data_IF_248397910977
#
_entry.id   IF_248397910977
#
_cell.length_a   1.000
_cell.length_b   1.000
_cell.length_c   1.000
_cell.angle_alpha   90.00
_cell.angle_beta   90.00
_cell.angle_gamma   90.00
#
_symmetry.space_group_name_H-M   'P 1'
#
loop_
_entity.id
_entity.type
_entity.pdbx_description
1 polymer ?
#
# COMPACT_ATOMS: atom_id res chain seq x y z
N UNK A 1 25.54 -27.27 53.13
CA UNK A 1 24.73 -28.28 51.84
C UNK A 1 23.46 -27.26 51.09
N UNK A 2 23.30 -26.03 50.82
CA UNK A 2 22.37 -24.90 50.46
C UNK A 2 22.92 -24.09 49.51
N UNK A 3 24.09 -24.18 49.26
CA UNK A 3 24.48 -23.32 47.88
C UNK A 3 23.94 -24.04 46.19
N UNK A 4 23.89 -25.02 46.50
CA UNK A 4 24.37 -25.76 44.83
C UNK A 4 22.75 -25.60 44.66
N UNK A 5 21.95 -25.85 44.98
CA UNK A 5 20.63 -25.79 44.43
C UNK A 5 19.58 -24.42 43.90
N UNK A 6 20.62 -23.41 44.07
CA UNK A 6 19.82 -22.06 43.90
C UNK A 6 20.37 -21.48 42.58
N UNK A 7 22.14 -22.23 42.32
CA UNK A 7 22.31 -21.69 40.92
C UNK A 7 21.98 -22.48 39.69
N UNK A 8 21.30 -23.56 39.88
CA UNK A 8 20.52 -24.51 38.97
C UNK A 8 19.20 -23.83 38.55
N UNK A 9 18.69 -23.35 39.53
CA UNK A 9 17.54 -22.67 39.31
C UNK A 9 17.34 -21.48 38.05
N UNK A 10 18.41 -20.65 38.35
CA UNK A 10 19.02 -19.49 38.25
C UNK A 10 19.60 -20.00 36.23
N UNK A 11 19.84 -20.76 36.42
CA UNK A 11 20.66 -21.00 34.75
C UNK A 11 19.83 -22.13 33.89
N UNK A 12 18.03 -22.91 34.32
CA UNK A 12 17.14 -23.06 33.96
C UNK A 12 16.50 -21.82 33.22
N UNK A 13 16.48 -20.48 34.28
CA UNK A 13 15.19 -19.79 33.76
C UNK A 13 16.27 -19.04 32.56
N UNK A 14 16.88 -19.06 32.82
CA UNK A 14 18.08 -17.85 31.75
C UNK A 14 17.90 -18.69 30.25
N UNK A 15 17.99 -19.83 30.15
CA UNK A 15 18.00 -20.78 29.15
C UNK A 15 16.65 -21.08 28.47
N UNK A 16 15.82 -20.80 29.28
CA UNK A 16 14.15 -20.42 29.12
C UNK A 16 13.99 -19.40 28.33
N UNK A 17 14.33 -18.24 28.65
CA UNK A 17 14.09 -16.76 28.09
C UNK A 17 14.87 -16.71 26.94
N UNK A 18 16.27 -17.23 26.64
CA UNK A 18 16.66 -16.89 25.66
C UNK A 18 16.02 -18.17 24.74
N UNK A 19 15.09 -19.36 24.76
CA UNK A 19 14.42 -20.25 23.53
C UNK A 19 13.55 -19.22 23.22
N UNK A 20 12.85 -18.47 24.26
CA UNK A 20 11.75 -17.82 23.28
C UNK A 20 11.55 -16.54 22.85
N UNK A 21 12.84 -15.83 22.73
CA UNK A 21 13.59 -14.79 22.08
C UNK A 21 13.93 -15.83 21.00
N UNK A 22 14.38 -16.54 20.20
CA UNK A 22 14.68 -17.38 19.11
C UNK A 22 13.55 -17.52 18.17
N UNK A 23 12.07 -18.20 18.97
CA UNK A 23 11.30 -18.36 18.06
C UNK A 23 10.10 -17.09 18.08
N UNK A 24 10.41 -15.46 18.26
CA UNK A 24 10.13 -14.99 18.30
C UNK A 24 10.48 -13.64 16.89
N UNK A 25 11.84 -14.53 16.53
CA UNK A 25 12.48 -14.05 15.52
C UNK A 25 12.31 -14.44 14.15
N UNK A 26 11.79 -15.68 14.10
CA UNK A 26 11.41 -16.33 13.21
C UNK A 26 10.39 -15.27 11.83
N UNK A 27 9.41 -14.04 11.82
CA UNK A 27 9.17 -13.87 10.89
C UNK A 27 10.34 -12.95 10.43
N UNK A 28 11.16 -12.88 9.86
CA UNK A 28 11.78 -11.33 9.33
C UNK A 28 11.07 -11.02 7.90
N UNK A 29 9.97 -11.48 7.40
CA UNK A 29 9.41 -10.56 6.17
C UNK A 29 8.56 -10.70 6.07
N UNK A 30 8.00 -8.91 5.89
CA UNK A 30 6.69 -8.45 6.07
C UNK A 30 5.88 -8.99 5.42
N UNK A 31 6.52 -10.03 4.00
CA UNK A 31 4.75 -10.35 3.49
C UNK A 31 4.06 -11.72 3.96
N UNK A 32 4.76 -12.39 5.32
CA UNK A 32 4.74 -13.24 5.85
C UNK A 32 3.99 -12.86 7.51
N UNK A 33 3.70 -11.77 7.49
CA UNK A 33 3.93 -10.98 8.86
C UNK A 33 2.35 -10.43 9.38
N UNK A 34 1.46 -11.42 9.32
CA UNK A 34 0.04 -10.81 9.83
C UNK A 34 0.13 -9.43 10.82
N UNK A 35 1.12 -9.05 11.32
CA UNK A 35 0.66 -8.26 12.73
C UNK A 35 1.36 -6.66 11.28
N UNK A 36 1.65 -7.02 9.93
CA UNK A 36 2.42 -6.10 9.01
C UNK A 36 1.61 -6.05 8.03
N UNK A 37 0.78 -5.68 8.12
CA UNK A 37 -0.18 -5.01 6.57
C UNK A 37 -0.38 -3.74 5.95
N UNK A 38 0.20 -3.06 6.92
CA UNK A 38 0.76 -1.95 6.10
C UNK A 38 1.65 -1.00 6.92
N UNK A 39 2.84 -0.40 5.93
CA UNK A 39 3.49 0.21 6.72
C UNK A 39 3.44 1.82 5.94
N UNK A 40 3.71 3.25 6.81
CA UNK A 40 2.85 4.05 6.51
C UNK A 40 2.09 4.32 5.31
N UNK A 41 1.02 3.34 5.01
CA UNK A 41 -0.07 3.41 4.23
C UNK A 41 -1.39 4.81 4.96
N UNK A 42 -1.57 5.25 3.86
CA UNK A 42 -2.70 6.36 4.43
C UNK A 42 -4.01 5.46 4.26
N UNK A 43 -4.70 5.98 5.38
CA UNK A 43 -6.22 5.13 5.76
C UNK A 43 -6.75 5.13 4.45
N UNK A 44 -7.32 3.75 4.31
CA UNK A 44 -8.22 3.37 3.01
C UNK A 44 -9.54 3.95 3.06
N UNK A 45 -9.56 4.95 2.22
CA UNK A 45 -11.35 5.67 2.11
C UNK A 45 -11.91 6.13 1.00
N UNK A 46 -13.08 5.66 0.50
CA UNK A 46 -13.70 6.59 -0.87
C UNK A 46 -12.89 7.69 -1.53
N UNK A 47 -12.23 8.28 -1.88
CA UNK A 47 -11.53 9.22 -2.47
C UNK A 47 -12.94 10.62 -3.38
N UNK A 48 -12.88 11.49 -3.09
CA UNK A 48 -13.15 12.33 -4.44
C UNK A 48 -11.91 12.97 -4.73
N UNK A 49 -12.42 13.52 -6.10
CA UNK A 49 -11.18 15.13 -6.64
C UNK A 49 -11.75 16.18 -6.52
N UNK A 50 -11.10 17.10 -6.03
CA UNK A 50 -11.33 18.66 -6.10
C UNK A 50 -10.54 19.37 -7.68
N UNK A 51 -11.08 20.48 -8.02
CA UNK A 51 -10.95 21.15 -8.99
C UNK A 51 -9.23 21.76 -8.77
N UNK A 52 -9.27 21.70 -7.59
CA UNK A 52 -7.49 22.25 -7.68
C UNK A 52 -6.52 20.97 -7.18
N UNK A 53 -6.86 20.01 -7.05
CA UNK A 53 -5.94 18.92 -7.42
C UNK A 53 -5.25 18.46 -8.60
N UNK A 54 -3.72 18.25 -8.46
CA UNK A 54 -2.92 18.37 -9.63
C UNK A 54 -2.05 16.69 -9.73
N UNK A 55 -2.75 15.98 -10.69
CA UNK A 55 -2.41 14.98 -11.35
C UNK A 55 -1.91 14.51 -12.02
N UNK A 56 -0.94 13.88 -11.55
CA UNK A 56 -0.02 12.69 -12.80
C UNK A 56 0.27 11.80 -12.88
N UNK A 57 -0.23 11.08 -13.71
CA UNK A 57 -0.80 9.68 -14.25
C UNK A 57 1.16 8.92 -14.24
N UNK A 58 0.98 7.71 -13.61
CA UNK A 58 2.17 7.07 -13.74
C UNK A 58 2.07 5.99 -14.25
N UNK A 59 1.00 5.66 -15.50
CA UNK A 59 0.56 4.60 -16.50
C UNK A 59 1.11 4.24 -17.41
N UNK A 60 1.68 3.32 -18.06
CA UNK A 60 2.34 2.81 -19.25
C UNK A 60 3.21 2.54 -19.75
N UNK A 61 4.34 2.37 -19.48
CA UNK A 61 5.54 1.72 -19.61
C UNK A 61 6.58 1.56 -18.76
N UNK A 62 6.62 0.64 -17.80
CA UNK A 62 7.25 0.03 -16.75
C UNK A 62 8.86 -0.64 -16.79
N UNK A 63 9.83 -0.27 -16.40
CA UNK A 63 10.77 -1.49 -16.66
C UNK A 63 10.44 -2.36 -15.57
N UNK A 64 10.85 -3.70 -15.95
CA UNK A 64 10.21 -4.51 -15.23
C UNK A 64 11.17 -6.01 -14.92
N UNK A 65 11.79 -6.48 -13.92
CA UNK A 65 11.85 -7.80 -13.57
C UNK A 65 11.21 -8.83 -13.01
N UNK A 66 10.85 -9.86 -14.13
CA UNK A 66 10.57 -11.33 -13.10
C UNK A 66 10.95 -12.10 -12.52
N UNK A 67 10.98 -12.17 -10.99
CA UNK A 67 12.05 -13.13 -10.22
C UNK A 67 10.73 -14.80 -9.96
N UNK A 68 11.37 -15.82 -10.64
CA UNK A 68 10.43 -16.96 -10.32
C UNK A 68 10.31 -17.07 -8.26
N UNK A 69 10.91 -16.44 -7.64
CA UNK A 69 10.62 -16.74 -6.36
C UNK A 69 11.46 -15.85 -5.36
N UNK A 70 11.16 -15.43 -4.37
CA UNK A 70 11.76 -14.23 -3.01
C UNK A 70 12.94 -14.56 -3.12
N UNK A 71 13.91 -15.16 -3.26
CA UNK A 71 15.14 -15.65 -3.03
C UNK A 71 15.98 -15.46 -4.15
N UNK A 72 15.45 -15.42 -5.56
CA UNK A 72 15.94 -14.79 -6.70
C UNK A 72 15.79 -13.36 -6.99
N UNK A 73 15.05 -12.35 -6.40
CA UNK A 73 15.45 -11.24 -6.43
C UNK A 73 16.28 -10.64 -6.62
N UNK A 74 16.36 -8.99 -7.50
CA UNK A 74 17.41 -8.19 -7.70
C UNK A 74 17.42 -7.68 -6.60
N UNK A 75 18.90 -7.80 -5.59
CA UNK A 75 19.20 -6.85 -4.27
C UNK A 75 19.20 -5.38 -4.99
N UNK A 76 18.63 -4.38 -4.28
CA UNK A 76 19.47 -2.79 -4.52
C UNK A 76 18.88 -2.43 -5.61
N UNK A 77 18.26 -3.22 -6.12
CA UNK A 77 17.05 -2.40 -7.50
C UNK A 77 16.54 -1.17 -7.15
N UNK A 78 16.38 -1.09 -6.11
CA UNK A 78 15.48 0.53 -5.61
C UNK A 78 16.62 1.56 -6.15
N UNK A 79 17.52 1.89 -5.95
CA UNK A 79 18.73 2.33 -5.88
C UNK A 79 18.51 3.42 -7.28
N UNK A 80 18.82 4.59 -7.01
CA UNK A 80 18.51 5.78 -8.26
C UNK A 80 19.33 5.07 -9.53
N UNK A 81 20.64 4.83 -9.34
CA UNK A 81 22.00 4.56 -9.87
C UNK A 81 21.93 3.10 -10.66
N UNK A 82 20.79 3.05 -9.93
CA UNK A 82 20.37 1.07 -10.58
C UNK A 82 20.77 1.02 -11.96
N UNK A 83 21.24 -0.03 -12.67
CA UNK A 83 21.15 0.05 -14.03
C UNK A 83 20.21 -0.87 -14.55
N UNK A 84 19.25 -0.84 -14.92
CA UNK A 84 18.09 -1.33 -15.39
C UNK A 84 17.96 -1.45 -16.87
N UNK A 85 19.02 -1.19 -17.59
CA UNK A 85 18.51 -1.39 -19.40
C UNK A 85 18.20 -2.40 -19.91
N UNK A 86 18.99 -3.78 -19.17
CA UNK A 86 18.77 -5.32 -18.95
C UNK A 86 17.31 -5.57 -18.82
N UNK A 87 16.37 -4.41 -18.48
CA UNK A 87 15.20 -5.36 -17.37
C UNK A 87 14.03 -4.86 -19.00
N UNK A 88 12.83 -6.37 -19.14
CA UNK A 88 11.89 -5.95 -19.84
C UNK A 88 10.90 -4.72 -19.69
N UNK A 89 10.47 -4.88 -20.61
CA UNK A 89 9.15 -3.42 -20.00
C UNK A 89 7.76 -4.35 -20.03
N UNK A 90 6.71 -3.41 -19.01
CA UNK A 90 5.79 -4.15 -18.94
C UNK A 90 4.35 -2.97 -18.48
N UNK A 91 3.15 -3.28 -19.54
CA UNK A 91 2.73 -1.78 -19.37
C UNK A 91 1.83 -1.83 -17.85
N UNK A 92 1.82 -0.89 -17.31
CA UNK A 92 0.94 -0.54 -16.27
C UNK A 92 -0.35 0.47 -16.44
N UNK A 93 -1.37 0.45 -16.04
CA UNK A 93 -2.37 -1.52 -15.66
C UNK A 93 -1.60 -2.70 -16.48
N UNK A 94 -1.31 -3.17 -15.57
CA UNK A 94 -0.86 -4.49 -16.34
C UNK A 94 -0.71 -6.17 -15.23
N UNK A 95 -1.40 -7.05 -15.75
CA UNK A 95 -1.16 -8.40 -15.22
C UNK A 95 -0.35 -9.12 -15.88
N UNK A 96 0.42 -9.82 -14.97
CA UNK A 96 1.29 -10.58 -15.68
C UNK A 96 0.97 -12.07 -16.38
N UNK A 97 0.13 -12.17 -16.07
CA UNK A 97 -0.52 -13.78 -16.52
C UNK A 97 -0.74 -12.99 -17.65
N UNK A 98 -0.86 -11.34 -18.54
CA UNK A 98 -1.23 -11.42 -19.96
C UNK A 98 -0.30 -10.74 -20.52
N UNK A 99 0.65 -11.01 -19.72
CA UNK A 99 1.78 -10.41 -20.78
C UNK A 99 2.90 -11.44 -20.78
N UNK A 100 2.93 -12.83 -20.47
CA UNK A 100 3.35 -13.83 -20.46
C UNK A 100 4.64 -14.32 -19.48
N UNK A 101 4.07 -13.77 -18.71
CA UNK A 101 4.95 -14.38 -17.07
C UNK A 101 4.62 -15.18 -16.30
N UNK A 102 3.35 -15.60 -16.17
CA UNK A 102 3.09 -16.65 -15.11
C UNK A 102 1.31 -17.29 -16.57
N UNK A 103 1.03 -18.29 -16.15
CA UNK A 103 -0.07 -19.37 -16.66
C UNK A 103 -1.39 -18.46 -15.64
N UNK A 104 -2.07 -18.21 -16.29
CA UNK A 104 -3.34 -18.23 -15.63
C UNK A 104 -4.46 -18.55 -14.83
N UNK A 105 -4.57 -18.85 -13.59
CA UNK A 105 -4.92 -19.79 -12.43
C UNK A 105 -6.30 -19.16 -12.57
N UNK A 106 -7.34 -19.85 -12.58
CA UNK A 106 -8.77 -20.39 -11.62
C UNK A 106 -8.95 -20.76 -10.56
N UNK A 107 -9.34 -20.68 -9.52
CA UNK A 107 -9.61 -21.84 -8.15
C UNK A 107 -10.57 -21.41 -7.50
N UNK A 108 -12.01 -22.11 -7.61
CA UNK A 108 -13.10 -21.78 -6.78
C UNK A 108 -12.67 -22.25 -5.49
N UNK A 109 -12.54 -23.29 -5.32
CA UNK A 109 -12.19 -24.00 -3.81
C UNK A 109 -10.79 -24.06 -3.37
N UNK A 110 -10.34 -23.23 -1.66
CA UNK A 110 -9.10 -23.57 -1.50
C UNK A 110 -7.95 -22.52 -2.48
N UNK A 111 -6.68 -22.46 -1.73
CA UNK A 111 -5.70 -21.81 -2.16
C UNK A 111 -4.89 -22.20 -3.50
N UNK A 112 -4.29 -21.23 -3.77
CA UNK A 112 -3.87 -21.26 -5.11
C UNK A 112 -3.19 -22.14 -5.14
N UNK A 113 -2.25 -22.39 -4.32
CA UNK A 113 -1.51 -23.56 -4.16
C UNK A 113 -1.36 -25.05 -3.43
N UNK A 114 -3.37 -25.30 -3.74
CA UNK A 114 -3.87 -26.88 -3.40
C UNK A 114 -2.99 -27.61 -3.81
N UNK A 115 -3.18 -28.91 -3.36
CA UNK A 115 -2.32 -29.92 -3.63
C UNK A 115 -0.43 -30.14 -3.63
N UNK A 116 0.24 -29.10 -3.73
CA UNK A 116 1.47 -28.79 -3.87
C UNK A 116 1.63 -27.89 -2.79
N UNK A 117 1.24 -27.87 -1.78
CA UNK A 117 1.74 -27.34 -0.79
C UNK A 117 0.50 -27.21 0.27
N UNK A 118 0.75 -27.55 1.64
CA UNK A 118 -0.02 -27.51 3.05
C UNK A 118 -0.22 -26.38 3.57
N UNK A 119 -1.37 -26.19 3.51
CA UNK A 119 -1.46 -25.00 4.62
C UNK A 119 -1.10 -24.69 5.46
N UNK A 120 -0.28 -23.35 5.65
CA UNK A 120 0.30 -23.30 7.32
C UNK A 120 0.38 -21.62 7.51
N UNK A 121 -0.51 -21.25 7.85
CA UNK A 121 -1.04 -19.53 8.01
C UNK A 121 0.04 -19.41 9.17
N UNK A 122 0.85 -18.01 8.96
CA UNK A 122 0.75 -16.88 8.21
C UNK A 122 1.74 -17.65 6.77
N UNK A 123 2.48 -18.27 6.59
CA UNK A 123 3.22 -18.91 5.84
C UNK A 123 2.93 -19.55 4.53
N UNK A 124 2.86 -18.41 3.32
CA UNK A 124 2.82 -18.97 1.97
C UNK A 124 4.03 -20.07 1.13
N UNK A 125 4.11 -20.61 0.01
CA UNK A 125 4.78 -21.57 -0.23
C UNK A 125 6.14 -20.11 -0.97
N UNK A 126 7.23 -20.89 -1.19
CA UNK A 126 7.81 -19.67 -2.06
C UNK A 126 8.56 -20.11 -3.32
N UNK A 127 8.10 -21.15 -3.32
CA UNK A 127 8.28 -22.37 -4.97
C UNK A 127 6.86 -21.71 -5.44
N UNK A 128 6.68 -21.04 -6.70
CA UNK A 128 6.18 -20.20 -7.33
C UNK A 128 5.14 -19.08 -6.59
N UNK A 129 6.06 -18.66 -5.80
CA UNK A 129 5.64 -17.25 -5.12
C UNK A 129 6.87 -16.25 -6.18
N UNK A 130 6.44 -16.04 -7.23
CA UNK A 130 6.89 -15.14 -8.05
C UNK A 130 7.13 -13.54 -7.96
N UNK A 131 7.81 -12.62 -8.39
CA UNK A 131 7.89 -11.58 -7.59
C UNK A 131 8.41 -10.23 -9.21
N UNK A 132 7.74 -9.43 -9.11
CA UNK A 132 7.89 -8.80 -9.99
C UNK A 132 8.34 -7.60 -9.49
N UNK A 133 9.16 -6.67 -10.03
CA UNK A 133 10.43 -5.60 -8.99
C UNK A 133 10.20 -4.60 -10.48
N UNK A 134 9.69 -3.20 -10.02
CA UNK A 134 9.30 -2.50 -11.26
C UNK A 134 10.03 -1.37 -11.10
N UNK A 135 10.12 -0.57 -12.47
CA UNK A 135 11.20 0.81 -11.80
C UNK A 135 10.81 1.68 -12.94
N UNK A 136 10.51 3.34 -12.57
CA UNK A 136 9.92 4.10 -13.75
C UNK A 136 10.43 5.53 -13.29
N UNK A 137 10.98 6.83 -13.72
CA UNK A 137 11.19 8.06 -13.50
C UNK A 137 10.01 8.50 -13.85
N UNK A 138 9.90 9.92 -13.07
CA UNK A 138 9.12 11.01 -13.35
C UNK A 138 9.53 12.00 -12.74
N UNK A 139 8.24 13.07 -13.03
CA UNK A 139 9.07 14.53 -12.90
C UNK A 139 7.93 14.83 -12.00
N UNK A 140 8.27 15.69 -10.87
CA UNK A 140 7.66 16.44 -10.12
C UNK A 140 7.57 18.19 -10.38
N UNK A 141 6.76 18.62 -10.80
CA UNK A 141 6.66 20.20 -11.31
C UNK A 141 7.21 20.95 -10.20
N UNK A 142 8.34 22.23 -9.96
CA UNK A 142 8.39 23.33 -9.36
C UNK A 142 6.81 23.91 -8.30
N UNK A 143 5.64 23.79 -9.05
CA UNK A 143 4.90 24.41 -8.52
C UNK A 143 3.66 23.10 -7.51
N UNK A 144 4.84 21.95 -7.44
CA UNK A 144 3.97 21.28 -6.54
C UNK A 144 4.68 21.11 -4.88
N UNK A 145 5.92 22.31 -4.87
CA UNK A 145 6.23 22.33 -3.66
C UNK A 145 5.47 23.32 -2.40
N UNK A 146 5.70 22.72 -1.78
CA UNK A 146 4.57 23.17 -0.47
C UNK A 146 3.48 23.16 -0.37
N UNK A 147 2.91 21.36 -1.24
CA UNK A 147 1.96 20.94 -1.66
C UNK A 147 1.98 19.60 -0.44
N UNK A 148 1.16 18.34 -0.21
CA UNK A 148 1.38 17.15 0.09
C UNK A 148 1.42 17.00 -1.17
N UNK A 149 2.05 15.71 -1.19
CA UNK A 149 1.85 15.10 -2.36
C UNK A 149 2.59 13.38 -1.95
N UNK A 150 1.32 12.59 -2.82
CA UNK A 150 0.83 11.41 -2.63
C UNK A 150 0.58 10.97 -3.66
N UNK A 151 1.51 9.20 -3.59
CA UNK A 151 1.40 8.31 -4.38
C UNK A 151 0.30 7.48 -4.34
N UNK A 152 -0.21 7.14 -5.23
CA UNK A 152 -1.69 6.04 -5.95
C UNK A 152 -0.93 4.71 -6.46
N UNK A 153 -1.79 3.76 -5.97
CA UNK A 153 -1.15 2.37 -6.83
C UNK A 153 -2.91 1.90 -6.35
N UNK A 154 -3.40 1.99 -7.99
CA UNK A 154 -5.15 1.85 -7.41
C UNK A 154 -4.95 0.26 -7.23
N UNK A 155 -4.08 -0.85 -7.21
CA UNK A 155 -4.29 -2.39 -6.90
C UNK A 155 -3.02 -2.94 -7.03
N UNK A 156 -2.70 -3.33 -6.12
CA UNK A 156 -1.37 -4.68 -6.53
C UNK A 156 -1.91 -5.89 -6.09
N UNK A 157 -1.48 -6.86 -6.67
CA UNK A 157 -1.98 -8.34 -6.13
C UNK A 157 -0.54 -9.17 -6.12
N UNK A 158 -0.10 -9.58 -4.75
CA UNK A 158 -1.20 -9.76 -3.45
C UNK A 158 -0.79 -8.68 -2.40
N UNK A 159 0.70 -7.80 -2.44
CA UNK A 159 1.35 -6.32 -1.93
C UNK A 159 1.87 -5.78 -2.83
N UNK A 160 2.25 -4.67 -2.22
CA UNK A 160 3.28 -3.76 -2.51
C UNK A 160 4.11 -2.69 -1.88
N UNK A 161 5.65 -2.79 -1.94
CA UNK A 161 6.51 -2.40 -1.48
C UNK A 161 6.89 -1.38 -1.73
N UNK A 162 7.63 0.06 -1.51
CA UNK A 162 7.32 1.07 -2.19
C UNK A 162 8.92 1.84 -1.76
N UNK A 163 8.95 2.44 -2.52
CA UNK A 163 10.28 3.10 -2.83
C UNK A 163 10.42 4.52 -3.74
N UNK A 164 11.00 5.58 -3.12
CA UNK A 164 11.33 6.97 -4.21
C UNK A 164 12.80 7.35 -3.95
N UNK A 165 13.23 7.43 -5.22
CA UNK A 165 14.56 7.72 -5.27
C UNK A 165 15.48 7.31 -4.01
N UNK A 166 15.56 5.95 -3.98
CA UNK A 166 16.11 4.61 -3.16
C UNK A 166 15.48 5.13 -1.99
N UNK A 167 14.97 5.21 -1.38
CA UNK A 167 14.15 5.34 -0.18
C UNK A 167 13.10 4.50 -0.04
N UNK A 168 12.65 4.01 1.06
CA UNK A 168 11.69 3.32 1.51
C UNK A 168 10.78 3.83 2.00
N UNK A 169 9.34 4.33 0.94
CA UNK A 169 8.68 4.49 1.57
C UNK A 169 7.58 4.08 2.57
N UNK A 170 6.81 2.82 2.28
CA UNK A 170 5.87 2.08 3.03
C UNK A 170 5.79 0.84 2.16
N UNK A 171 4.75 0.04 3.19
CA UNK A 171 4.36 -1.15 2.28
C UNK A 171 3.16 -1.19 2.08
N UNK A 172 1.96 -2.28 1.73
CA UNK A 172 0.61 -2.71 1.82
C UNK A 172 0.65 -3.76 1.26
N UNK A 173 -0.54 -4.12 1.74
CA UNK A 173 -1.59 -5.28 1.64
C UNK A 173 -2.82 -4.98 0.99
N UNK A 174 -3.84 -5.88 0.69
CA UNK A 174 -5.03 -5.54 0.56
C UNK A 174 -5.16 -5.82 -1.45
N UNK A 175 -5.11 -6.68 -1.56
CA UNK A 175 -5.10 -6.58 -3.22
C UNK A 175 -5.69 -5.89 -4.25
N UNK A 176 -6.87 -5.50 -3.69
CA UNK A 176 -8.02 -4.78 -4.62
C UNK A 176 -8.37 -3.20 -4.30
N UNK A 177 -8.08 -2.99 -3.36
CA UNK A 177 -7.74 -1.34 -3.01
C UNK A 177 -6.78 -1.14 -3.07
N UNK A 178 -7.49 0.65 -2.86
CA UNK A 178 -5.59 1.55 -3.37
C UNK A 178 -4.82 1.69 -2.18
N UNK A 179 -3.56 1.66 -2.71
CA UNK A 179 -2.61 2.14 -1.22
C UNK A 179 -2.15 2.86 -1.64
N UNK A 180 -2.63 3.71 -0.75
CA UNK A 180 -1.78 5.36 -1.18
C UNK A 180 -0.51 5.82 -0.06
N UNK A 181 0.40 6.77 -0.59
CA UNK A 181 1.53 6.91 0.15
C UNK A 181 1.84 8.09 0.22
N UNK A 182 2.02 9.15 1.26
CA UNK A 182 2.70 10.30 1.70
C UNK A 182 3.72 10.30 1.08
N UNK A 183 4.50 10.69 0.10
CA UNK A 183 6.21 10.56 -0.34
C UNK A 183 6.63 12.26 -0.48
N UNK A 184 5.50 13.13 -0.01
CA UNK A 184 6.63 14.83 -0.14
C UNK A 184 7.89 14.99 0.61
N UNK A 185 8.29 14.16 1.57
CA UNK A 185 9.55 14.11 1.77
C UNK A 185 10.68 13.75 1.29
N UNK A 186 10.03 12.53 0.35
CA UNK A 186 11.19 11.75 -0.73
C UNK A 186 11.03 12.00 -2.14
N UNK A 187 10.31 12.72 -2.37
CA UNK A 187 10.31 13.45 -4.05
C UNK A 187 11.29 15.17 -3.91
N UNK A 188 11.64 15.24 -4.86
CA UNK A 188 12.06 16.86 -5.14
C UNK A 188 11.32 17.25 -6.82
N UNK A 189 11.90 18.38 -6.45
CA UNK A 189 11.29 19.15 -8.07
C UNK A 189 12.50 18.60 -9.28
N UNK A 190 11.69 18.44 -10.19
CA UNK A 190 12.46 17.44 -11.47
C UNK A 190 12.34 16.04 -11.62
N UNK A 191 13.48 15.20 -11.78
CA UNK A 191 13.29 13.61 -12.38
C UNK A 191 13.60 13.10 -10.44
N UNK A 192 12.48 12.00 -10.37
CA UNK A 192 12.76 11.57 -9.46
C UNK A 192 12.42 9.78 -10.06
N UNK A 193 12.48 9.08 -9.12
CA UNK A 193 13.03 7.33 -9.57
C UNK A 193 11.94 6.86 -8.79
N UNK A 194 11.04 5.75 -9.18
CA UNK A 194 10.09 5.15 -8.25
C UNK A 194 10.72 3.62 -7.98
N UNK A 195 10.50 2.81 -7.48
CA UNK A 195 10.55 1.57 -7.72
C UNK A 195 9.46 1.04 -6.75
N UNK A 196 9.08 -0.68 -7.10
CA UNK A 196 7.86 -1.25 -6.65
C UNK A 196 8.33 -2.86 -6.61
N UNK A 197 8.55 -3.45 -5.72
CA UNK A 197 7.82 -4.72 -5.46
C UNK A 197 6.45 -5.17 -5.03
N UNK A 198 6.11 -6.19 -5.76
CA UNK A 198 4.98 -7.00 -5.70
C UNK A 198 5.30 -8.43 -5.53
N UNK A 199 4.94 -9.50 -4.36
CA UNK A 199 4.93 -10.82 -4.39
C UNK A 199 3.62 -11.56 -4.91
N UNK A 200 3.43 -12.42 -5.52
CA UNK A 200 2.24 -12.69 -6.04
C UNK A 200 1.35 -13.31 -4.82
N UNK A 201 1.66 -13.95 -4.14
CA UNK A 201 1.40 -14.48 -2.81
C UNK A 201 1.85 -13.41 -1.61
N UNK A 202 1.28 -13.32 -0.79
CA UNK A 202 1.52 -13.47 0.66
C UNK A 202 0.66 -13.43 1.98
N UNK A 203 0.84 -13.51 3.02
CA UNK A 203 -0.10 -13.60 4.20
C UNK A 203 -1.80 -13.22 3.82
N UNK A 204 -1.89 -12.55 3.32
CA UNK A 204 -3.11 -11.76 3.82
C UNK A 204 -3.99 -12.23 2.07
N UNK A 205 -3.30 -13.16 1.37
CA UNK A 205 -4.03 -14.31 0.80
C UNK A 205 -4.52 -15.04 0.88
N UNK A 206 -4.30 -15.40 2.43
CA UNK A 206 -5.21 -16.91 3.01
C UNK A 206 -6.56 -15.79 3.69
N UNK A 207 -6.92 -14.55 3.60
CA UNK A 207 -8.15 -13.72 3.75
C UNK A 207 -8.56 -13.61 2.33
N UNK A 208 -8.06 -13.12 1.52
CA UNK A 208 -8.09 -12.62 -0.05
C UNK A 208 -8.73 -13.64 -0.66
N UNK A 209 -8.57 -15.26 -0.27
CA UNK A 209 -9.04 -15.88 -1.19
C UNK A 209 -10.64 -15.71 -1.63
N UNK A 210 -11.06 -16.15 -2.96
CA UNK A 210 -12.38 -16.32 -3.48
C UNK A 210 -12.40 -16.94 -4.48
N UNK A 211 -13.82 -17.23 -4.98
CA UNK A 211 -13.77 -17.73 -6.50
C UNK A 211 -13.63 -17.13 -7.58
N UNK A 212 -12.63 -16.87 -7.68
CA UNK A 212 -11.74 -16.21 -9.19
C UNK A 212 -11.11 -16.28 -9.69
N UNK A 213 -10.24 -15.28 -10.51
CA UNK A 213 -8.53 -15.64 -11.41
C UNK A 213 -8.16 -15.11 -10.54
N UNK A 214 -7.03 -16.10 -10.21
CA UNK A 214 -5.64 -15.36 -9.26
C UNK A 214 -4.52 -14.78 -10.38
N UNK A 215 -4.69 -13.62 -10.82
CA UNK A 215 -3.78 -12.85 -11.79
C UNK A 215 -3.72 -12.01 -10.23
N UNK A 216 -1.97 -11.71 -10.79
CA UNK A 216 -0.79 -10.69 -10.38
C UNK A 216 -0.36 -9.93 -10.81
N UNK A 217 0.07 -8.63 -10.24
CA UNK A 217 0.38 -7.41 -10.62
C UNK A 217 -0.36 -6.29 -10.43
N UNK A 218 -0.15 -5.04 -11.62
CA UNK A 218 -1.20 -3.57 -11.31
C UNK A 218 -2.22 -3.62 -11.88
N UNK A 219 -3.71 -4.20 -11.45
CA UNK A 219 -4.63 -4.40 -12.25
C UNK A 219 -5.13 -2.36 -12.44
N UNK A 220 -4.84 -1.67 -12.00
CA UNK A 220 -5.71 -0.16 -11.89
C UNK A 220 -4.26 0.67 -12.22
N UNK A 221 -4.95 2.11 -12.31
CA UNK A 221 -3.91 2.63 -12.89
C UNK A 221 -2.86 3.10 -11.46
N UNK A 222 -1.31 3.57 -11.64
CA UNK A 222 -0.93 4.86 -10.75
C UNK A 222 -0.61 5.84 -10.90
N UNK A 223 -0.48 6.50 -9.82
CA UNK A 223 -0.47 8.20 -9.94
C UNK A 223 0.13 8.46 -8.70
N UNK A 224 0.25 10.06 -9.12
CA UNK A 224 0.94 11.20 -8.15
C UNK A 224 -0.01 12.00 -8.14
N UNK A 225 -0.76 12.75 -6.76
CA UNK A 225 -1.32 13.56 -6.79
C UNK A 225 -0.91 14.77 -5.71
N UNK A 226 -1.67 15.71 -6.02
CA UNK A 226 -1.43 16.69 -4.64
C UNK A 226 -2.33 17.05 -4.11
N UNK A 227 -2.15 17.67 -2.83
CA UNK A 227 -3.21 18.29 -1.56
C UNK A 227 -2.77 19.32 -1.28
N UNK A 228 -3.69 19.78 -0.81
CA UNK A 228 -3.32 20.98 -0.15
C UNK A 228 -3.62 21.17 1.20
N UNK A 229 -2.17 22.05 2.24
CA UNK A 229 -1.65 21.80 3.67
C UNK A 229 -3.44 21.60 4.25
N UNK A 230 -3.74 22.71 3.73
CA UNK A 230 -5.23 23.30 4.84
C UNK A 230 -6.13 22.75 4.01
N UNK A 231 -7.16 21.63 4.34
CA UNK A 231 -8.15 21.32 3.64
C UNK A 231 -9.08 20.21 4.08
N UNK A 232 -10.29 20.27 3.71
CA UNK A 232 -11.27 18.39 4.78
C UNK A 232 -10.36 17.17 3.91
N UNK A 233 -10.36 16.67 5.36
CA UNK A 233 -9.43 15.87 5.40
C UNK A 233 -10.64 14.43 4.81
N UNK A 234 -11.59 14.29 5.41
CA UNK A 234 -12.51 13.44 5.41
C UNK A 234 -14.28 14.22 5.73
N UNK A 235 -15.58 13.73 5.20
CA UNK A 235 -16.79 13.73 5.28
C UNK A 235 -17.73 12.58 5.31
N UNK A 236 -18.47 12.68 6.88
CA UNK A 236 -19.67 12.00 6.70
C UNK A 236 -20.82 12.82 6.57
N UNK A 237 -21.64 12.30 5.27
CA UNK A 237 -22.84 13.10 5.61
C UNK A 237 -24.19 12.29 5.70
N UNK A 238 -24.89 11.53 6.62
CA UNK A 238 -26.42 11.50 6.95
C UNK A 238 -27.39 11.90 6.25
N UNK A 239 -28.17 11.85 5.78
CA UNK A 239 -29.61 12.36 4.93
C UNK A 239 -30.55 11.58 5.94
N UNK A 240 -31.69 11.93 6.31
CA UNK A 240 -32.92 11.12 6.41
C UNK A 240 -33.98 11.39 5.58
N UNK A 241 -35.31 10.90 5.53
CA UNK A 241 -36.46 10.84 4.49
C UNK A 241 -37.61 12.19 5.16
N UNK A 242 -37.17 12.65 6.20
CA UNK A 242 -37.89 13.63 6.90
C UNK A 242 -37.03 14.94 6.82
N UNK A 243 -35.93 14.74 6.06
CA UNK A 243 -34.94 15.85 5.38
C UNK A 243 -34.26 16.14 6.48
N UNK A 244 -33.69 15.81 7.69
CA UNK A 244 -32.36 16.03 9.05
C UNK A 244 -31.41 15.85 7.98
N UNK A 245 -30.05 16.44 7.60
CA UNK A 245 -28.93 16.54 7.34
C UNK A 245 -27.62 16.52 8.07
N UNK A 246 -27.29 15.84 8.48
CA UNK A 246 -25.76 16.13 9.45
C UNK A 246 -24.46 15.71 9.07
N UNK A 247 -23.69 16.42 9.17
CA UNK A 247 -22.75 16.50 7.99
C UNK A 247 -21.54 16.54 9.50
N UNK A 248 -20.54 15.75 9.11
CA UNK A 248 -19.14 15.60 10.29
C UNK A 248 -17.94 15.62 8.87
N UNK A 249 -17.52 16.85 9.28
CA UNK A 249 -16.19 17.32 8.48
C UNK A 249 -15.02 16.77 9.40
N UNK A 250 -14.03 16.40 8.95
CA UNK A 250 -12.80 16.47 9.20
C UNK A 250 -11.89 17.07 8.36
N UNK A 251 -11.25 18.01 9.44
CA UNK A 251 -10.26 18.87 9.03
C UNK A 251 -8.41 18.59 9.43
N UNK A 252 -7.91 19.31 8.31
CA UNK A 252 -6.27 19.39 9.03
C UNK A 252 -5.97 20.36 9.70
N UNK A 253 -5.27 20.79 9.87
CA UNK A 253 -4.43 21.70 11.37
C UNK A 253 -4.72 23.23 10.49
N UNK A 254 -5.22 24.53 11.01
CA UNK A 254 -5.57 25.69 10.80
C UNK A 254 -6.62 25.81 9.69
N UNK A 255 -7.81 24.85 9.45
CA UNK A 255 -8.65 25.41 9.26
C UNK A 255 -9.25 26.06 10.76
N UNK A 256 -10.10 27.15 10.57
CA UNK A 256 -10.85 27.87 11.40
C UNK A 256 -12.16 27.91 11.32
N UNK A 257 -13.03 27.36 10.07
CA UNK A 257 -14.31 27.82 10.20
C UNK A 257 -14.88 26.83 8.84
N UNK A 258 -16.07 25.81 8.39
CA UNK A 258 -16.51 25.04 7.61
C UNK A 258 -17.95 26.01 6.95
N UNK A 259 -17.89 26.14 5.44
CA UNK A 259 -19.37 26.61 5.29
C UNK A 259 -19.69 25.15 4.24
N UNK A 260 -20.84 24.95 4.98
CA UNK A 260 -21.57 23.80 4.07
C UNK A 260 -22.81 24.89 3.41
N UNK A 261 -23.16 23.63 2.35
CA UNK A 261 -24.48 24.63 1.37
C UNK A 261 -24.82 22.88 0.88
N UNK A 262 -26.35 23.38 0.29
CA UNK A 262 -27.11 22.55 -0.03
C UNK A 262 -27.28 23.12 -0.80
N UNK A 263 -27.60 22.62 -2.05
CA UNK A 263 -27.80 23.08 -3.64
C UNK A 263 -29.07 22.27 -4.13
N UNK A 264 -29.39 22.75 -4.81
CA UNK A 264 -31.06 22.10 -5.78
C UNK A 264 -29.97 21.27 -6.75
N UNK A 265 -30.48 20.11 -7.89
CA UNK A 265 -30.06 19.38 -9.26
C UNK A 265 -29.31 20.85 -10.27
N UNK A 266 -30.21 21.89 -10.02
CA UNK A 266 -29.39 22.99 -10.89
C UNK A 266 -28.59 24.13 -10.31
N UNK A 267 -27.79 23.56 -8.96
CA UNK A 267 -26.83 24.32 -8.63
C UNK A 267 -26.93 25.77 -7.70
N UNK A 268 -28.52 26.05 -7.65
CA UNK A 268 -28.97 26.86 -6.15
C UNK A 268 -28.71 26.64 -4.88
N UNK A 269 -28.40 27.67 -4.41
CA UNK A 269 -28.13 27.23 -2.81
C UNK A 269 -29.52 27.37 -2.35
N UNK A 270 -29.99 26.30 -1.42
CA UNK A 270 -31.30 25.93 -0.79
C UNK A 270 -31.30 26.04 0.69
N UNK A 271 -30.09 25.91 1.05
CA UNK A 271 -29.57 26.06 2.65
C UNK A 271 -27.51 26.03 2.61
N UNK A 272 -27.42 27.46 3.88
CA UNK A 272 -26.26 27.29 3.96
C UNK A 272 -26.24 27.59 5.65
N UNK A 273 -24.94 27.47 6.11
CA UNK A 273 -24.33 27.09 7.30
C UNK A 273 -23.15 27.22 7.48
N UNK A 274 -22.55 28.11 7.86
CA UNK A 274 -20.61 28.21 8.56
C UNK A 274 -20.88 28.41 10.26
N UNK A 275 -20.43 27.62 10.15
CA UNK A 275 -19.53 26.77 11.47
C UNK A 275 -18.17 26.41 11.77
N UNK A 276 -17.82 26.67 13.08
CA UNK A 276 -16.28 26.12 13.83
C UNK A 276 -16.06 25.00 13.12
N UNK A 277 -14.54 24.84 12.59
CA UNK A 277 -14.52 23.43 12.61
C UNK A 277 -13.76 22.85 13.97
N UNK A 278 -14.59 21.51 14.13
CA UNK A 278 -14.01 20.96 15.39
C UNK A 278 -13.12 20.51 15.13
N UNK A 279 -12.19 20.74 16.21
CA UNK A 279 -10.90 19.90 16.15
C UNK A 279 -10.97 18.46 16.27
N UNK A 280 -10.61 17.80 15.55
CA UNK A 280 -9.83 16.47 15.74
C UNK A 280 -8.79 16.07 17.14
N UNK A 281 -10.46 15.51 18.05
CA UNK A 281 -9.62 14.94 18.85
C UNK A 281 -8.81 14.19 19.19
#
# INVERSE_FOLDING_TARGET
MNIVKTTMLAAGLLMASFQVRAAVNAIEEDWQNPEVFGINRLPMRASFTTDQQKTLSLNGEWKFNFCENPSSRTAGFQAVDFNDSGWDNIPVPGLWDFHGYCDPMYVNVGYPWRGHYRNNPPFVPEEHNYVGQYRRTFIVEEGWTGRQICLCIGSATSNVRVWVNGKEVGYSEDSKLEARFDITRYVKAGVNTIALEIFRWCDGTYLEDQDFWRFAGIARGVYVYTREQKRIEDINVRADMDGNVSILAKTTPGISRIRYAVCDPFGNIVAEITEPAVKSQ
#
